data_IF_185026182695
#
_entry.id   IF_185026182695
#
_cell.length_a   1.000
_cell.length_b   1.000
_cell.length_c   1.000
_cell.angle_alpha   90.00
_cell.angle_beta   90.00
_cell.angle_gamma   90.00
#
_symmetry.space_group_name_H-M   'P 1'
#
loop_
_entity.id
_entity.type
_entity.pdbx_description
1 polymer ?
#
# COMPACT_ATOMS: atom_id res chain seq x y z
N UNK A 1 -25.53 -49.00 -25.76
CA UNK A 1 -25.77 -47.78 -24.77
C UNK A 1 -24.61 -47.15 -24.48
N UNK A 2 -24.38 -46.03 -24.70
CA UNK A 2 -23.32 -45.02 -23.95
C UNK A 2 -24.32 -43.47 -23.35
N UNK A 3 -24.16 -43.88 -22.23
CA UNK A 3 -24.93 -42.95 -21.25
C UNK A 3 -24.04 -42.10 -21.03
N UNK A 4 -24.64 -40.85 -21.52
CA UNK A 4 -24.09 -39.57 -21.76
C UNK A 4 -24.50 -39.14 -20.44
N UNK A 5 -23.80 -39.30 -19.57
CA UNK A 5 -23.56 -38.59 -18.37
C UNK A 5 -23.46 -36.58 -18.48
N UNK A 6 -24.54 -35.98 -18.41
CA UNK A 6 -24.79 -34.46 -18.48
C UNK A 6 -23.77 -33.92 -18.07
N UNK A 7 -22.98 -33.08 -18.34
CA UNK A 7 -21.99 -31.73 -17.96
C UNK A 7 -22.56 -31.37 -16.63
N UNK A 8 -22.18 -31.36 -15.15
CA UNK A 8 -22.25 -30.46 -14.28
C UNK A 8 -22.10 -29.14 -14.22
N UNK A 9 -23.00 -28.49 -15.44
CA UNK A 9 -23.14 -27.32 -15.78
C UNK A 9 -23.88 -25.98 -15.03
N UNK A 10 -24.77 -26.61 -13.89
CA UNK A 10 -25.42 -25.62 -13.28
C UNK A 10 -24.93 -25.52 -12.31
N UNK A 11 -24.03 -24.27 -11.66
CA UNK A 11 -23.79 -23.61 -10.75
C UNK A 11 -24.99 -23.23 -9.73
N UNK A 12 -25.62 -24.02 -9.50
CA UNK A 12 -26.96 -23.36 -8.68
C UNK A 12 -26.78 -22.45 -7.94
N UNK A 13 -28.56 -21.63 -7.52
CA UNK A 13 -28.13 -20.70 -6.35
C UNK A 13 -28.36 -21.13 -4.94
N UNK A 14 -29.06 -22.92 -5.22
CA UNK A 14 -28.34 -23.64 -3.98
C UNK A 14 -26.97 -24.20 -3.09
N UNK A 15 -26.72 -24.88 -4.30
CA UNK A 15 -24.52 -25.07 -4.71
C UNK A 15 -23.67 -23.85 -4.27
N UNK A 16 -23.90 -22.82 -4.68
CA UNK A 16 -23.22 -21.47 -4.54
C UNK A 16 -23.34 -21.10 -3.64
N UNK A 17 -24.77 -21.22 -2.91
CA UNK A 17 -24.95 -20.52 -1.59
C UNK A 17 -24.29 -21.86 -0.38
N UNK A 18 -24.08 -23.13 -0.52
CA UNK A 18 -23.82 -23.86 0.17
C UNK A 18 -22.17 -23.83 0.07
N UNK A 19 -21.39 -23.51 -0.78
CA UNK A 19 -19.80 -23.56 -1.19
C UNK A 19 -19.46 -22.44 -0.19
N UNK A 20 -20.52 -21.25 -0.87
CA UNK A 20 -20.19 -19.82 0.24
C UNK A 20 -20.45 -20.28 1.54
N UNK A 21 -20.93 -20.40 2.17
CA UNK A 21 -21.22 -20.83 3.46
C UNK A 21 -20.31 -22.02 4.11
N UNK A 22 -19.06 -22.51 3.26
CA UNK A 22 -18.53 -23.52 3.90
C UNK A 22 -16.73 -22.81 3.82
N UNK A 23 -17.08 -21.13 3.46
CA UNK A 23 -15.76 -20.14 3.36
C UNK A 23 -15.17 -20.08 2.40
N UNK A 24 -15.48 -21.25 0.73
CA UNK A 24 -14.48 -21.03 0.34
C UNK A 24 -14.40 -19.60 -0.46
N UNK A 25 -13.23 -19.65 -1.14
CA UNK A 25 -12.68 -18.51 -2.38
C UNK A 25 -13.73 -18.92 -3.60
N UNK A 26 -14.41 -17.52 -4.22
CA UNK A 26 -14.61 -17.57 -5.62
C UNK A 26 -13.79 -18.39 -6.57
N UNK A 27 -12.29 -18.04 -6.63
CA UNK A 27 -11.82 -19.34 -7.31
C UNK A 27 -11.49 -20.71 -7.27
N UNK A 28 -11.85 -20.70 -5.82
CA UNK A 28 -11.44 -21.95 -5.39
C UNK A 28 -13.28 -22.73 -5.66
N UNK A 29 -14.24 -22.18 -5.48
CA UNK A 29 -15.55 -22.26 -5.84
C UNK A 29 -15.70 -22.68 -7.23
N UNK A 30 -14.75 -21.48 -8.21
CA UNK A 30 -14.50 -21.67 -9.63
C UNK A 30 -14.23 -23.14 -10.08
N UNK A 31 -12.97 -23.95 -9.50
CA UNK A 31 -12.42 -24.83 -9.75
C UNK A 31 -13.01 -25.92 -9.23
N UNK A 32 -13.86 -26.46 -8.09
CA UNK A 32 -14.54 -27.21 -7.56
C UNK A 32 -15.43 -27.46 -8.49
N UNK A 33 -16.45 -26.44 -9.26
CA UNK A 33 -17.32 -26.30 -9.94
C UNK A 33 -17.47 -26.51 -11.65
N UNK A 34 -15.80 -26.54 -11.64
CA UNK A 34 -15.25 -26.71 -13.36
C UNK A 34 -15.94 -25.67 -14.15
N UNK A 35 -15.80 -24.59 -13.70
CA UNK A 35 -16.51 -23.57 -14.81
C UNK A 35 -15.32 -21.72 -14.21
N UNK A 36 -15.34 -21.18 -15.38
CA UNK A 36 -15.10 -20.09 -14.97
C UNK A 36 -15.13 -18.93 -13.93
N UNK A 37 -14.28 -18.28 -13.41
CA UNK A 37 -14.44 -17.35 -12.40
C UNK A 37 -15.80 -16.20 -12.68
N UNK A 38 -15.34 -15.79 -14.54
CA UNK A 38 -16.58 -15.04 -14.91
C UNK A 38 -17.88 -15.39 -14.44
N UNK A 39 -17.91 -16.86 -14.76
CA UNK A 39 -19.47 -17.87 -14.61
C UNK A 39 -19.72 -17.20 -13.39
N UNK A 40 -19.00 -17.64 -12.27
CA UNK A 40 -19.18 -17.90 -10.62
C UNK A 40 -19.28 -15.93 -10.52
N UNK A 41 -18.81 -15.19 -10.82
CA UNK A 41 -18.92 -14.08 -10.72
C UNK A 41 -20.08 -13.52 -11.06
N UNK A 42 -20.88 -14.02 -12.53
CA UNK A 42 -22.22 -13.85 -12.41
C UNK A 42 -23.38 -14.12 -11.92
N UNK A 43 -23.25 -15.47 -11.97
CA UNK A 43 -24.54 -16.03 -11.25
C UNK A 43 -24.41 -15.33 -9.61
N UNK A 44 -22.96 -15.57 -9.07
CA UNK A 44 -23.15 -14.58 -7.55
C UNK A 44 -23.89 -13.09 -7.37
N UNK A 45 -23.86 -13.03 -8.67
CA UNK A 45 -24.69 -11.37 -8.69
C UNK A 45 -26.10 -11.34 -9.38
N UNK A 46 -26.34 -12.57 -10.08
CA UNK A 46 -27.41 -13.16 -10.73
C UNK A 46 -28.70 -13.44 -8.93
N UNK A 47 -27.99 -14.25 -8.58
CA UNK A 47 -28.83 -14.83 -7.12
C UNK A 47 -28.66 -13.81 -5.94
N UNK A 48 -28.02 -12.61 -6.05
CA UNK A 48 -27.69 -11.61 -4.75
C UNK A 48 -26.79 -11.92 -3.72
N UNK A 49 -26.20 -13.52 -3.84
CA UNK A 49 -25.54 -14.16 -2.90
C UNK A 49 -23.69 -12.93 -2.73
N UNK A 50 -23.43 -12.22 -3.48
CA UNK A 50 -22.64 -11.10 -3.05
C UNK A 50 -22.52 -10.52 -1.55
N UNK A 51 -23.81 -10.63 -1.35
CA UNK A 51 -24.41 -10.04 0.33
C UNK A 51 -23.92 -11.31 1.42
N UNK A 52 -24.04 -12.48 0.80
CA UNK A 52 -23.63 -13.36 1.24
C UNK A 52 -22.09 -13.45 2.07
N UNK A 53 -22.12 -12.97 2.70
CA UNK A 53 -20.84 -13.06 4.03
C UNK A 53 -21.50 -12.08 5.15
N UNK A 54 -22.63 -12.49 5.31
CA UNK A 54 -23.79 -11.54 6.44
C UNK A 54 -22.91 -11.01 6.98
N UNK A 55 -23.11 -9.77 7.61
CA UNK A 55 -22.48 -9.56 9.08
C UNK A 55 -22.43 -10.48 10.15
N UNK A 56 -21.97 -10.59 10.92
CA UNK A 56 -22.75 -11.21 11.85
C UNK A 56 -23.02 -10.58 12.96
N UNK A 57 -24.65 -10.87 13.34
CA UNK A 57 -25.17 -10.81 14.38
C UNK A 57 -24.65 -10.76 15.55
N UNK A 58 -24.08 -9.57 15.73
CA UNK A 58 -23.23 -9.12 16.92
C UNK A 58 -24.07 -7.49 17.72
N UNK A 59 -24.46 -7.92 18.90
CA UNK A 59 -25.30 -6.55 19.88
C UNK A 59 -24.30 -5.22 20.15
N UNK A 60 -24.29 -4.37 20.23
CA UNK A 60 -23.72 -3.07 20.01
C UNK A 60 -22.32 -3.52 21.53
N UNK A 61 -23.32 -4.12 22.60
CA UNK A 61 -22.91 -4.16 23.63
C UNK A 61 -21.37 -5.10 23.44
N UNK A 62 -22.06 -6.85 22.91
CA UNK A 62 -21.10 -7.39 22.25
C UNK A 62 -19.79 -7.21 21.54
N UNK A 63 -20.28 -5.58 21.14
CA UNK A 63 -19.32 -5.53 19.99
C UNK A 63 -18.51 -4.73 20.82
N UNK A 64 -18.83 -3.61 21.65
CA UNK A 64 -17.93 -2.82 22.75
C UNK A 64 -16.85 -3.72 23.41
N UNK A 65 -17.56 -4.46 24.07
CA UNK A 65 -16.33 -5.64 24.55
C UNK A 65 -15.74 -6.60 23.61
N UNK A 66 -15.87 -6.77 22.68
CA UNK A 66 -14.61 -7.62 21.75
C UNK A 66 -13.93 -6.34 21.16
N UNK A 67 -14.41 -4.89 20.96
CA UNK A 67 -13.26 -4.48 20.43
C UNK A 67 -12.08 -3.70 21.93
N UNK A 68 -12.90 -3.86 22.55
CA UNK A 68 -12.08 -3.45 24.33
C UNK A 68 -10.71 -4.63 24.35
N UNK A 69 -11.17 -5.67 23.75
CA UNK A 69 -10.31 -7.18 23.90
C UNK A 69 -9.56 -7.26 22.72
N UNK A 70 -10.32 -7.28 21.24
CA UNK A 70 -8.96 -7.55 20.30
C UNK A 70 -8.79 -6.50 19.32
N UNK A 71 -9.59 -5.20 19.65
CA UNK A 71 -9.17 -4.22 18.95
C UNK A 71 -9.71 -3.69 17.62
N UNK A 72 -9.22 -3.38 16.44
CA UNK A 72 -9.71 -2.41 15.16
C UNK A 72 -10.25 -3.73 14.27
N UNK A 73 -11.19 -3.22 13.61
CA UNK A 73 -12.02 -4.23 12.52
C UNK A 73 -11.26 -5.24 11.46
N UNK A 74 -9.95 -4.97 11.90
CA UNK A 74 -8.68 -5.81 10.93
C UNK A 74 -9.03 -7.65 11.66
N UNK A 75 -9.05 -7.37 13.14
CA UNK A 75 -8.74 -8.01 14.10
C UNK A 75 -10.14 -9.19 14.19
N UNK A 76 -11.11 -8.41 14.19
CA UNK A 76 -12.60 -8.52 14.13
C UNK A 76 -12.66 -9.83 13.38
N UNK A 77 -12.32 -9.31 11.75
CA UNK A 77 -12.17 -10.00 11.03
C UNK A 77 -11.37 -10.85 10.48
N UNK A 78 -10.33 -11.04 11.70
CA UNK A 78 -9.60 -12.53 11.37
C UNK A 78 -10.16 -13.38 12.96
N UNK A 79 -10.68 -13.18 13.75
CA UNK A 79 -11.66 -14.01 14.38
C UNK A 79 -12.56 -14.11 13.83
N UNK A 80 -13.38 -14.18 12.19
CA UNK A 80 -14.25 -14.36 11.91
C UNK A 80 -15.56 -13.53 12.18
N UNK A 81 -15.62 -12.42 12.41
CA UNK A 81 -16.46 -11.47 12.60
C UNK A 81 -16.49 -9.90 12.05
N UNK A 82 -17.45 -10.30 11.08
CA UNK A 82 -17.98 -9.42 10.38
C UNK A 82 -18.95 -8.33 10.73
N UNK A 83 -18.33 -7.02 10.66
CA UNK A 83 -19.32 -6.14 11.20
C UNK A 83 -19.05 -4.69 10.03
N UNK A 84 -20.52 -4.02 10.85
CA UNK A 84 -19.80 -2.60 9.47
C UNK A 84 -19.22 -1.90 9.79
N UNK A 85 -18.55 -1.19 9.23
CA UNK A 85 -17.43 -0.09 9.24
C UNK A 85 -18.36 0.89 10.53
N UNK A 86 -19.01 1.23 10.21
CA UNK A 86 -19.93 2.76 10.83
C UNK A 86 -19.98 2.22 12.13
N UNK A 87 -20.59 0.95 12.45
CA UNK A 87 -20.96 0.18 14.27
C UNK A 87 -19.68 0.35 14.81
N UNK A 88 -18.06 -0.16 13.73
CA UNK A 88 -16.95 -0.56 14.49
C UNK A 88 -16.57 1.02 14.89
N UNK A 89 -17.12 2.15 14.02
CA UNK A 89 -16.49 3.52 14.26
C UNK A 89 -17.21 3.91 15.62
N UNK A 90 -18.82 3.30 15.75
CA UNK A 90 -19.56 3.88 16.83
C UNK A 90 -18.97 3.54 18.00
N UNK A 91 -18.79 2.13 18.03
CA UNK A 91 -18.30 1.34 19.41
C UNK A 91 -16.68 1.91 19.72
N UNK A 92 -15.66 2.57 18.78
CA UNK A 92 -14.32 3.15 19.39
C UNK A 92 -14.99 4.44 19.80
N UNK A 93 -15.88 5.06 19.60
CA UNK A 93 -16.55 6.48 20.45
C UNK A 93 -17.05 5.95 21.19
N UNK A 94 -17.71 4.85 21.88
CA UNK A 94 -18.38 5.13 23.04
C UNK A 94 -17.47 4.23 24.16
N UNK A 95 -16.23 3.36 23.40
CA UNK A 95 -15.38 2.45 24.73
C UNK A 95 -14.25 3.37 25.32
N UNK A 96 -13.85 4.50 24.00
CA UNK A 96 -12.89 5.53 24.51
C UNK A 96 -12.82 7.28 23.80
N UNK A 97 -14.45 7.91 24.55
CA UNK A 97 -14.18 8.69 23.91
C UNK A 97 -13.32 9.80 24.07
N UNK A 98 -12.50 9.90 24.99
CA UNK A 98 -11.48 10.86 25.21
C UNK A 98 -10.29 10.38 23.90
N UNK A 99 -10.01 9.60 23.68
CA UNK A 99 -9.21 9.12 22.67
C UNK A 99 -9.80 9.10 21.36
N UNK A 100 -11.10 8.93 21.00
CA UNK A 100 -11.74 9.38 20.01
C UNK A 100 -11.37 10.93 19.37
N UNK A 101 -12.06 11.65 20.52
CA UNK A 101 -11.62 13.08 20.56
C UNK A 101 -10.42 13.51 20.22
N UNK A 102 -9.43 13.05 20.92
CA UNK A 102 -8.07 13.56 20.72
C UNK A 102 -7.67 13.05 19.20
N UNK A 103 -7.89 11.71 18.65
CA UNK A 103 -7.87 11.22 17.06
C UNK A 103 -8.50 12.43 16.19
N UNK A 104 -9.91 12.87 16.60
CA UNK A 104 -10.36 13.42 15.89
C UNK A 104 -9.78 15.19 15.93
N UNK A 105 -9.31 15.96 16.94
CA UNK A 105 -8.13 16.71 16.68
C UNK A 105 -7.29 16.66 16.57
N UNK A 106 -5.83 15.45 16.60
CA UNK A 106 -4.74 15.55 16.25
C UNK A 106 -4.70 14.90 15.17
N UNK A 107 -5.45 14.23 13.90
CA UNK A 107 -5.48 14.20 12.65
C UNK A 107 -5.89 15.16 11.49
N UNK A 108 -5.86 16.62 12.55
CA UNK A 108 -5.98 17.52 11.28
C UNK A 108 -3.92 17.07 10.87
N UNK A 109 -3.31 16.86 10.16
CA UNK A 109 -1.86 16.82 10.07
C UNK A 109 -1.58 18.28 9.91
N UNK A 110 -0.95 19.22 10.91
CA UNK A 110 -0.54 20.76 10.35
C UNK A 110 0.69 20.15 9.31
N UNK A 111 0.18 20.71 8.14
CA UNK A 111 1.16 20.52 6.89
C UNK A 111 2.18 21.78 6.97
N UNK A 112 3.28 21.24 7.63
CA UNK A 112 4.19 21.85 7.37
C UNK A 112 4.99 21.83 6.53
N UNK A 113 4.83 23.45 6.66
CA UNK A 113 5.18 24.72 4.79
C UNK A 113 6.93 23.55 4.52
N UNK A 114 6.90 22.70 3.87
CA UNK A 114 8.19 21.73 3.45
C UNK A 114 8.52 22.82 2.10
N UNK A 115 9.46 24.13 2.44
CA UNK A 115 10.40 24.86 1.38
C UNK A 115 11.61 24.51 1.80
N UNK A 116 12.35 24.53 0.88
CA UNK A 116 14.16 24.41 0.28
C UNK A 116 14.12 25.86 -0.21
N UNK A 117 15.67 25.90 -0.33
CA UNK A 117 16.34 27.76 -1.00
C UNK A 117 15.97 27.21 -2.50
N UNK A 118 15.86 26.36 -3.08
CA UNK A 118 15.80 26.61 -4.52
C UNK A 118 16.03 25.17 -5.22
N UNK A 119 16.00 25.00 -6.84
CA UNK A 119 16.23 24.04 -7.43
C UNK A 119 17.03 23.59 -7.06
N UNK A 120 17.83 22.19 -7.36
CA UNK A 120 18.70 21.64 -7.32
C UNK A 120 19.31 22.07 -5.43
N UNK A 121 18.50 22.02 -4.81
CA UNK A 121 19.12 22.48 -2.99
C UNK A 121 19.00 21.42 -1.95
N UNK A 122 18.09 20.32 -2.63
CA UNK A 122 18.06 19.25 -2.20
C UNK A 122 17.25 18.28 -2.65
N UNK A 123 18.15 17.33 -2.83
CA UNK A 123 17.23 16.16 -3.81
C UNK A 123 16.89 14.87 -2.58
N UNK A 124 15.40 14.51 -2.36
CA UNK A 124 15.32 13.22 -2.19
C UNK A 124 14.74 11.93 -3.03
N UNK A 125 16.03 10.84 -1.85
CA UNK A 125 16.14 9.27 -2.76
C UNK A 125 15.14 8.65 -1.71
N UNK A 126 14.80 7.71 -2.56
CA UNK A 126 14.00 6.66 -1.81
C UNK A 126 14.06 5.00 -2.66
N UNK A 127 13.80 4.29 -1.55
CA UNK A 127 13.49 3.02 -2.62
C UNK A 127 11.82 2.70 -2.60
N UNK A 128 11.53 1.69 -3.18
CA UNK A 128 9.80 1.19 -3.26
C UNK A 128 9.82 0.00 -3.47
N UNK A 129 9.55 -0.41 -2.45
CA UNK A 129 9.91 -2.21 -1.70
C UNK A 129 8.08 -3.16 -2.31
N UNK A 130 7.38 -2.42 -2.67
CA UNK A 130 5.81 -3.08 -2.89
C UNK A 130 6.06 -4.03 -3.71
N UNK A 131 6.87 -3.88 -4.81
CA UNK A 131 6.82 -5.01 -5.74
C UNK A 131 8.14 -6.23 -5.46
N UNK A 132 8.48 -6.11 -4.46
CA UNK A 132 9.58 -7.47 -4.27
C UNK A 132 9.20 -8.61 -4.61
N UNK A 133 8.33 -9.01 -4.04
CA UNK A 133 7.66 -10.37 -4.55
C UNK A 133 8.05 -10.79 -5.83
N UNK A 134 7.55 -9.67 -6.95
CA UNK A 134 8.33 -10.02 -8.29
C UNK A 134 9.85 -9.68 -8.58
N UNK A 135 10.83 -9.69 -7.27
CA UNK A 135 12.05 -9.01 -7.41
C UNK A 135 12.33 -8.10 -8.78
N UNK A 136 10.99 -6.76 -8.10
CA UNK A 136 11.45 -5.49 -8.83
C UNK A 136 11.08 -4.39 -7.60
N UNK A 137 12.30 -3.57 -7.86
CA UNK A 137 12.17 -2.70 -6.79
C UNK A 137 12.56 -1.29 -7.41
N UNK A 138 11.80 -0.32 -7.27
CA UNK A 138 11.76 0.88 -7.83
C UNK A 138 12.82 1.73 -6.95
N UNK A 139 13.69 2.53 -7.66
CA UNK A 139 14.48 3.39 -7.29
C UNK A 139 14.07 4.97 -7.67
N UNK A 140 14.36 6.01 -6.41
CA UNK A 140 13.65 7.00 -7.62
C UNK A 140 14.23 8.33 -6.72
N UNK A 141 14.70 9.62 -7.47
CA UNK A 141 15.10 11.02 -7.17
C UNK A 141 13.96 11.59 -7.14
N UNK A 142 13.71 12.61 -6.33
CA UNK A 142 13.20 14.34 -6.22
C UNK A 142 13.33 15.24 -6.18
N UNK A 143 13.46 16.55 -7.18
CA UNK A 143 14.09 17.76 -6.05
C UNK A 143 12.95 18.30 -5.33
N UNK A 144 13.30 18.78 -4.35
CA UNK A 144 13.04 19.28 -3.11
C UNK A 144 11.77 20.60 -3.72
N UNK A 145 12.18 21.23 -4.12
CA UNK A 145 11.88 22.33 -4.76
C UNK A 145 11.13 22.33 -5.80
N UNK A 146 11.21 21.97 -6.87
CA UNK A 146 10.62 22.08 -8.34
C UNK A 146 9.25 20.75 -8.30
N UNK A 147 9.85 19.85 -7.37
CA UNK A 147 9.36 18.35 -7.46
C UNK A 147 9.75 17.48 -8.38
N UNK A 148 10.06 17.96 -9.29
CA UNK A 148 11.00 17.20 -10.77
C UNK A 148 11.34 15.80 -10.19
N UNK A 149 11.09 14.90 -11.16
CA UNK A 149 11.44 13.65 -10.43
C UNK A 149 12.97 13.64 -11.01
N UNK A 150 14.40 13.98 -10.84
CA UNK A 150 15.93 13.87 -10.95
C UNK A 150 15.79 12.10 -11.92
N UNK A 151 15.23 11.04 -11.16
CA UNK A 151 15.60 9.91 -12.06
C UNK A 151 14.18 8.76 -11.34
N UNK A 152 13.68 7.79 -11.87
CA UNK A 152 13.18 6.84 -11.84
C UNK A 152 13.55 5.37 -12.73
N UNK A 153 14.36 4.75 -11.79
CA UNK A 153 14.49 3.12 -12.41
C UNK A 153 13.90 2.07 -11.72
N UNK A 154 13.70 1.01 -12.18
CA UNK A 154 12.99 -0.06 -11.89
C UNK A 154 14.10 -1.47 -12.24
N UNK A 155 14.96 -1.78 -11.06
CA UNK A 155 15.64 -2.85 -11.47
C UNK A 155 15.20 -4.25 -10.31
N UNK A 156 16.08 -5.65 -10.49
CA UNK A 156 15.83 -6.55 -9.77
C UNK A 156 16.11 -7.01 -8.58
N UNK A 157 17.30 -5.71 -7.88
CA UNK A 157 18.23 -5.86 -6.88
C UNK A 157 18.06 -4.77 -6.03
N UNK A 158 18.48 -3.74 -4.86
CA UNK A 158 18.24 -3.34 -3.97
C UNK A 158 20.23 -3.01 -3.50
N UNK A 159 20.71 -2.72 -4.36
CA UNK A 159 22.22 -2.79 -4.98
C UNK A 159 22.56 -0.98 -4.67
N UNK A 160 23.99 -0.28 -3.43
CA UNK A 160 24.03 0.38 -3.88
C UNK A 160 24.54 1.29 -5.45
N UNK A 161 25.23 0.15 -5.93
CA UNK A 161 25.65 0.77 -7.25
C UNK A 161 24.26 0.95 -8.28
N UNK A 162 23.01 0.68 -8.10
CA UNK A 162 21.75 0.23 -9.13
C UNK A 162 21.83 1.86 -8.55
N UNK A 163 21.42 1.97 -7.72
CA UNK A 163 21.39 3.59 -6.86
C UNK A 163 21.64 4.66 -7.72
N UNK A 164 23.27 4.30 -7.39
CA UNK A 164 24.22 5.48 -8.07
C UNK A 164 24.36 5.16 -9.39
N UNK A 165 24.30 4.57 -10.25
CA UNK A 165 24.11 4.89 -11.17
C UNK A 165 22.72 5.97 -12.24
N UNK A 166 22.03 5.23 -11.22
CA UNK A 166 20.39 6.03 -11.46
C UNK A 166 20.73 7.53 -11.19
N UNK A 167 21.98 7.88 -10.42
CA UNK A 167 21.79 8.98 -9.51
C UNK A 167 23.07 9.97 -10.05
N UNK A 168 23.99 9.25 -10.93
CA UNK A 168 25.05 10.35 -11.76
C UNK A 168 24.32 10.40 -13.12
N UNK A 169 23.60 9.20 -14.20
CA UNK A 169 22.58 9.79 -14.82
C UNK A 169 21.98 11.13 -14.72
N UNK A 170 21.42 11.46 -13.89
CA UNK A 170 20.29 12.84 -13.16
C UNK A 170 21.11 13.88 -13.00
N UNK A 171 22.51 13.33 -12.37
CA UNK A 171 23.81 14.34 -12.00
C UNK A 171 24.35 14.77 -13.81
N UNK A 172 24.37 14.34 -14.04
CA UNK A 172 25.03 14.62 -15.94
C UNK A 172 23.76 15.18 -16.21
N UNK A 173 22.33 14.98 -15.90
CA UNK A 173 21.16 16.15 -16.70
C UNK A 173 21.00 16.96 -16.37
N UNK A 174 20.78 16.81 -15.14
CA UNK A 174 20.39 18.04 -14.50
C UNK A 174 21.55 18.99 -13.28
N UNK A 175 22.56 18.77 -13.32
CA UNK A 175 23.81 18.89 -12.63
C UNK A 175 24.07 18.29 -11.06
N UNK A 176 25.24 18.66 -10.09
CA UNK A 176 25.15 17.99 -9.15
C UNK A 176 24.12 18.57 -8.13
N UNK A 177 22.93 17.96 -7.47
CA UNK A 177 22.50 18.62 -6.39
C UNK A 177 23.55 19.43 -5.00
N UNK A 178 22.56 20.18 -4.79
CA UNK A 178 23.82 21.06 -3.30
C UNK A 178 23.88 19.68 -2.14
N UNK A 179 22.46 18.97 -1.71
CA UNK A 179 22.46 18.11 -0.98
C UNK A 179 21.48 16.99 -1.08
N UNK A 180 21.70 15.28 -0.50
CA UNK A 180 20.83 14.54 -0.71
C UNK A 180 19.83 14.47 0.50
N UNK A 181 18.74 13.76 0.69
CA UNK A 181 18.39 13.29 1.71
C UNK A 181 17.52 11.93 1.13
N UNK A 182 18.25 11.20 2.41
CA UNK A 182 17.88 9.37 2.11
C UNK A 182 17.21 8.72 3.47
N UNK A 183 16.85 7.65 3.28
CA UNK A 183 16.84 7.40 4.81
C UNK A 183 18.10 6.64 5.06
N UNK A 184 17.90 5.57 6.05
CA UNK A 184 19.58 4.88 6.75
C UNK A 184 19.47 3.48 5.18
N UNK A 185 18.65 3.43 4.38
CA UNK A 185 19.04 2.34 4.00
C UNK A 185 20.26 1.93 2.98
N UNK A 186 20.78 0.86 2.58
CA UNK A 186 22.27 0.92 2.41
C UNK A 186 22.00 0.79 0.70
N UNK A 187 21.24 0.73 1.02
CA UNK A 187 21.38 0.92 -1.35
C UNK A 187 21.35 2.42 -1.57
N UNK A 188 21.57 3.40 -0.57
CA UNK A 188 21.59 5.19 -0.54
C UNK A 188 23.13 5.34 -0.43
N UNK A 189 23.55 3.96 0.36
CA UNK A 189 25.32 4.11 0.76
C UNK A 189 26.37 5.30 -0.47
N UNK A 190 26.41 4.37 -1.35
CA UNK A 190 27.58 4.74 -2.18
C UNK A 190 27.26 6.53 -2.80
N UNK A 191 25.77 7.02 -2.62
CA UNK A 191 25.70 8.55 -3.02
C UNK A 191 26.28 8.62 -2.43
N UNK A 192 25.60 8.44 -0.81
CA UNK A 192 25.75 9.30 0.48
C UNK A 192 27.11 9.69 0.40
N UNK A 193 28.25 8.48 0.49
CA UNK A 193 29.40 8.58 0.46
C UNK A 193 30.09 9.57 -0.76
N UNK A 194 29.52 9.51 -2.05
CA UNK A 194 29.92 10.51 -2.84
C UNK A 194 29.82 11.70 -2.86
N UNK A 195 28.40 12.24 -2.42
CA UNK A 195 27.79 13.70 -2.01
C UNK A 195 28.87 14.20 -1.09
N UNK A 196 29.76 13.46 -0.28
CA UNK A 196 30.15 13.85 0.77
C UNK A 196 31.64 14.16 0.30
N UNK A 197 32.29 13.26 -0.72
CA UNK A 197 33.70 13.38 -1.26
C UNK A 197 33.51 14.82 -2.09
N UNK A 198 32.52 14.85 -2.92
CA UNK A 198 32.19 16.01 -3.94
C UNK A 198 31.85 17.52 -3.34
N UNK A 199 31.43 17.51 -2.13
CA UNK A 199 30.97 18.59 -1.23
C UNK A 199 31.71 18.93 -0.04
N UNK A 200 32.38 18.22 0.30
CA UNK A 200 33.14 18.58 1.55
C UNK A 200 32.56 17.57 2.81
N UNK A 201 33.40 17.28 3.69
CA UNK A 201 33.03 16.23 5.26
C UNK A 201 32.55 17.31 5.78
N UNK A 202 31.78 17.01 6.92
CA UNK A 202 30.91 17.85 7.82
C UNK A 202 30.21 18.46 7.33
N UNK A 203 29.90 18.94 5.92
CA UNK A 203 28.52 19.93 5.45
C UNK A 203 27.57 19.48 5.53
N UNK A 204 27.21 18.34 6.08
CA UNK A 204 25.49 17.27 5.74
C UNK A 204 25.15 17.77 4.65
N UNK A 205 26.38 17.05 3.63
CA UNK A 205 25.87 16.88 2.02
C UNK A 205 24.95 15.68 1.50
N UNK A 206 24.84 14.54 2.77
CA UNK A 206 24.05 13.44 3.22
C UNK A 206 23.56 13.56 4.25
N UNK A 207 22.10 14.04 4.15
CA UNK A 207 21.12 14.11 5.52
C UNK A 207 20.49 12.28 5.42
N UNK A 208 20.74 11.67 6.43
CA UNK A 208 20.40 10.71 6.51
C UNK A 208 19.17 10.63 7.86
N UNK A 209 17.80 10.17 7.26
CA UNK A 209 16.86 10.31 8.53
C UNK A 209 15.89 9.00 8.72
N UNK A 210 15.26 8.62 9.94
CA UNK A 210 13.46 7.85 9.81
C UNK A 210 13.05 8.50 8.35
N UNK A 211 12.13 7.18 7.83
CA UNK A 211 11.29 7.37 6.58
C UNK A 211 10.15 8.29 6.99
N UNK A 212 9.84 8.60 8.17
CA UNK A 212 8.85 9.21 8.84
C UNK A 212 9.00 10.56 8.24
N UNK A 213 10.31 11.44 8.47
CA UNK A 213 10.72 12.68 8.09
C UNK A 213 11.28 12.72 6.88
N UNK A 214 11.43 12.05 5.97
CA UNK A 214 11.32 11.85 4.69
C UNK A 214 9.62 12.00 4.13
N UNK A 215 9.01 12.63 4.88
CA UNK A 215 7.66 13.40 3.88
C UNK A 215 7.32 13.51 2.52
N UNK A 216 8.09 13.41 1.82
CA UNK A 216 7.64 14.17 0.24
C UNK A 216 8.26 12.94 -0.43
N UNK A 217 9.07 11.33 -0.45
CA UNK A 217 9.12 10.44 -1.13
C UNK A 217 7.51 9.79 -1.07
N UNK A 218 6.80 9.82 0.14
CA UNK A 218 5.53 9.14 0.04
C UNK A 218 4.88 9.49 -0.98
N UNK A 219 5.15 11.12 -1.31
CA UNK A 219 4.26 11.72 -2.62
C UNK A 219 4.94 10.98 -4.20
N UNK A 220 6.14 10.26 -4.09
CA UNK A 220 6.69 9.74 -5.90
C UNK A 220 5.99 8.39 -5.19
N UNK A 221 5.86 7.96 -4.31
CA UNK A 221 5.37 6.38 -4.35
C UNK A 221 3.38 6.41 -4.35
N UNK A 222 2.88 7.95 -4.51
CA UNK A 222 1.73 8.03 -4.59
C UNK A 222 1.28 8.50 -6.24
N UNK A 223 2.49 8.90 -7.19
CA UNK A 223 1.97 9.23 -8.34
C UNK A 223 2.26 8.15 -8.85
N UNK A 224 3.04 7.08 -8.63
CA UNK A 224 3.77 6.13 -9.22
C UNK A 224 2.44 5.28 -9.36
N UNK A 225 0.88 5.32 -8.52
CA UNK A 225 0.11 4.46 -8.35
C UNK A 225 -1.03 5.56 -9.52
N UNK A 226 -0.76 7.02 -9.63
CA UNK A 226 -1.77 7.40 -10.73
C UNK A 226 -1.12 7.18 -12.23
N UNK A 227 0.25 6.73 -12.61
CA UNK A 227 0.25 6.66 -13.99
C UNK A 227 -0.38 5.48 -14.69
N UNK A 228 -0.49 4.43 -13.32
CA UNK A 228 -1.20 2.98 -13.77
C UNK A 228 -2.66 3.16 -13.81
N UNK A 229 -3.39 4.15 -14.27
CA UNK A 229 -4.82 4.28 -14.20
C UNK A 229 -5.21 5.13 -15.24
N UNK A 230 -3.83 5.43 -15.94
CA UNK A 230 -4.42 6.07 -17.03
C UNK A 230 -3.84 5.51 -18.68
N UNK A 231 -3.26 4.12 -18.09
CA UNK A 231 -2.71 3.37 -19.41
C UNK A 231 -2.90 1.94 -19.38
N UNK A 232 -4.56 1.59 -18.62
CA UNK A 232 -5.12 0.69 -18.63
C UNK A 232 -6.84 1.21 -19.70
#
# INVERSE_FOLDING_TARGET
SSSYQAPLTCAGDRQLHFLKSCGLSLPSIAEILQVSLTTVKRRMKRFNLNHSLAYSEVTDVDLDALITDIGVRAQLRAAGIRVQRHRVRRSLVRINPRAAALRAMSQRPHRRLYSVAGPNSLWHLDGNHKLIRWRIVIHGGIDGYSRLIDFLHASNNNRSSTVMTSFLNAVERYGVTSRVRTDHGGENRDVCVMMNILRGSGRGSAIRGRSVHNHLTRTMSRQSKKKHQIEV
#
